data_IF_350670166903
#
_entry.id   IF_350670166903
#
_cell.length_a   1.000
_cell.length_b   1.000
_cell.length_c   1.000
_cell.angle_alpha   90.00
_cell.angle_beta   90.00
_cell.angle_gamma   90.00
#
_symmetry.space_group_name_H-M   'P 1'
#
loop_
_entity.id
_entity.type
_entity.pdbx_description
1 polymer ?
2 polymer ?
3 polymer ?
4 non-polymer ?
5 non-polymer ?
6 non-polymer ?
7 water ?
#
loop_
_entity_poly.entity_id
_entity_poly.type
_entity_poly.pdbx_seq_one_letter_code
_entity_poly.pdbx_strand_id
3 'polydeoxyribonucleotide' '(GF2)(GF2)(CFZ)(CFZ)(AF2)(CFZ)(CFZ)(A9Z)' ?
#
# COMPACT_ATOMS: atom_id res chain seq x y z
N UNK A 2 22.57 -0.46 -11.61
CA UNK A 2 23.45 0.22 -10.67
C UNK A 2 22.84 0.29 -9.26
N UNK A 3 23.65 0.53 -8.24
CA UNK A 3 23.15 0.73 -6.88
C UNK A 3 23.10 2.23 -6.60
N UNK A 4 22.00 2.66 -5.98
CA UNK A 4 21.82 4.07 -5.69
C UNK A 4 22.65 4.47 -4.49
N UNK A 5 23.48 5.51 -4.66
CA UNK A 5 24.28 6.07 -3.58
C UNK A 5 23.38 7.02 -2.79
N UNK A 6 22.87 6.56 -1.65
CA UNK A 6 21.96 7.43 -0.89
C UNK A 6 22.61 8.71 -0.38
N UNK A 7 23.93 8.86 -0.46
CA UNK A 7 24.59 10.09 -0.07
C UNK A 7 24.84 11.04 -1.24
N UNK A 8 24.34 10.72 -2.44
CA UNK A 8 24.48 11.57 -3.62
C UNK A 8 23.12 12.22 -3.87
N UNK A 9 22.90 13.47 -3.46
CA UNK A 9 21.55 14.05 -3.54
C UNK A 9 20.98 14.11 -4.96
N UNK A 10 21.80 14.49 -5.94
CA UNK A 10 21.33 14.54 -7.32
C UNK A 10 20.89 13.16 -7.81
N UNK A 11 21.64 12.12 -7.44
CA UNK A 11 21.29 10.77 -7.88
C UNK A 11 19.98 10.34 -7.25
N UNK A 12 19.78 10.71 -5.99
CA UNK A 12 18.56 10.36 -5.26
C UNK A 12 17.37 11.09 -5.88
N UNK A 13 17.58 12.34 -6.30
CA UNK A 13 16.52 13.08 -6.96
C UNK A 13 16.10 12.41 -8.26
N UNK A 14 17.09 11.94 -9.05
CA UNK A 14 16.77 11.28 -10.31
C UNK A 14 16.01 9.98 -10.06
N UNK A 15 16.40 9.24 -9.03
CA UNK A 15 15.70 8.03 -8.66
C UNK A 15 14.27 8.33 -8.26
N UNK A 16 14.10 9.36 -7.43
CA UNK A 16 12.78 9.74 -6.97
C UNK A 16 11.90 10.23 -8.10
N UNK A 17 12.47 10.96 -9.06
CA UNK A 17 11.65 11.42 -10.18
C UNK A 17 11.12 10.24 -10.98
N UNK A 18 11.92 9.18 -11.14
CA UNK A 18 11.42 7.98 -11.83
C UNK A 18 10.28 7.35 -11.05
N UNK A 19 10.48 7.10 -9.75
CA UNK A 19 9.42 6.51 -8.94
C UNK A 19 8.15 7.33 -8.95
N UNK A 20 8.26 8.64 -8.83
CA UNK A 20 7.06 9.51 -8.68
C UNK A 20 6.29 9.64 -10.00
N UNK A 21 6.93 9.41 -11.14
CA UNK A 21 6.27 9.65 -12.44
C UNK A 21 5.93 8.34 -13.16
N UNK A 22 6.46 7.22 -12.67
CA UNK A 22 6.14 5.91 -13.27
C UNK A 22 4.70 5.51 -13.08
N UNK A 23 4.03 4.99 -14.12
CA UNK A 23 2.70 4.41 -13.91
C UNK A 23 2.70 3.23 -12.94
N UNK A 24 3.87 2.68 -12.61
CA UNK A 24 3.98 1.57 -11.67
C UNK A 24 4.39 2.03 -10.28
N UNK A 25 4.47 3.34 -10.06
CA UNK A 25 4.97 3.84 -8.78
C UNK A 25 4.11 3.40 -7.61
N UNK A 26 4.76 3.20 -6.47
CA UNK A 26 4.11 2.80 -5.22
C UNK A 26 4.73 3.59 -4.07
N UNK A 27 3.89 4.07 -3.14
CA UNK A 27 4.44 4.78 -2.00
C UNK A 27 5.41 3.90 -1.22
N UNK A 28 5.16 2.59 -1.14
CA UNK A 28 6.06 1.70 -0.39
C UNK A 28 7.37 1.44 -1.11
N UNK A 29 7.50 1.88 -2.36
CA UNK A 29 8.79 1.88 -3.07
C UNK A 29 9.44 3.24 -3.09
N UNK A 30 8.78 4.29 -2.59
CA UNK A 30 9.43 5.59 -2.49
C UNK A 30 10.52 5.53 -1.43
N UNK A 31 11.58 6.31 -1.62
CA UNK A 31 12.63 6.32 -0.59
C UNK A 31 12.12 6.92 0.71
N UNK A 32 10.96 7.56 0.67
CA UNK A 32 10.35 8.07 1.90
C UNK A 32 9.89 6.93 2.80
N UNK A 33 9.56 5.79 2.21
CA UNK A 33 9.11 4.62 3.02
C UNK A 33 10.23 4.11 3.92
N UNK A 34 11.49 4.37 3.54
CA UNK A 34 12.66 3.95 4.35
C UNK A 34 12.77 4.86 5.56
N UNK A 35 12.30 6.09 5.42
CA UNK A 35 12.26 7.00 6.59
C UNK A 35 11.17 6.50 7.54
N UNK A 36 10.06 6.02 7.01
CA UNK A 36 9.00 5.42 7.86
C UNK A 36 9.55 4.15 8.52
N UNK A 37 10.11 3.26 7.72
CA UNK A 37 10.69 1.99 8.21
C UNK A 37 12.12 2.27 8.68
N UNK A 38 12.26 3.16 9.65
CA UNK A 38 13.59 3.57 10.07
C UNK A 38 14.36 2.47 10.80
N UNK A 39 13.69 1.38 11.17
CA UNK A 39 14.39 0.26 11.80
C UNK A 39 14.87 -0.78 10.78
N UNK A 40 14.70 -0.51 9.50
CA UNK A 40 15.19 -1.35 8.41
C UNK A 40 16.31 -0.63 7.67
N UNK A 41 17.18 -1.43 6.98
CA UNK A 41 18.28 -0.78 6.25
C UNK A 41 17.93 -0.64 4.78
N UNK A 42 18.03 0.56 4.17
CA UNK A 42 17.70 0.68 2.73
C UNK A 42 18.86 0.26 1.83
N UNK A 43 18.51 -0.48 0.77
CA UNK A 43 19.41 -0.78 -0.34
C UNK A 43 18.55 -0.64 -1.60
N UNK A 44 18.95 0.21 -2.55
CA UNK A 44 18.13 0.53 -3.70
C UNK A 44 18.92 0.37 -4.99
N UNK A 45 18.29 -0.20 -6.02
CA UNK A 45 18.97 -0.44 -7.30
C UNK A 45 18.04 -0.04 -8.43
N UNK A 46 18.63 0.13 -9.62
CA UNK A 46 17.86 0.57 -10.78
C UNK A 46 18.62 0.16 -12.04
N UNK A 47 17.92 0.22 -13.16
CA UNK A 47 18.49 -0.05 -14.48
C UNK A 47 18.27 1.15 -15.36
N UNK A 48 19.14 1.32 -16.35
CA UNK A 48 18.99 2.40 -17.32
C UNK A 48 18.78 1.79 -18.70
N UNK A 49 18.10 2.56 -19.53
CA UNK A 49 17.92 2.15 -20.95
C UNK A 49 19.17 2.57 -21.73
N UNK A 50 19.17 2.34 -23.03
CA UNK A 50 20.36 2.65 -23.87
C UNK A 50 20.42 4.17 -24.10
N UNK A 51 19.44 4.91 -23.57
CA UNK A 51 19.44 6.38 -23.71
C UNK A 51 19.83 7.07 -22.38
N UNK A 52 20.26 6.31 -21.37
CA UNK A 52 20.68 6.89 -20.08
C UNK A 52 19.56 7.09 -19.07
N UNK A 53 18.32 6.81 -19.46
CA UNK A 53 17.17 7.04 -18.57
C UNK A 53 16.92 5.83 -17.69
N UNK A 54 16.48 6.09 -16.46
CA UNK A 54 16.10 4.96 -15.59
C UNK A 54 14.85 4.33 -16.21
N UNK A 55 14.81 3.00 -16.30
CA UNK A 55 13.66 2.25 -16.88
C UNK A 55 13.05 1.32 -15.81
N UNK A 56 13.78 1.09 -14.71
CA UNK A 56 13.29 0.15 -13.69
C UNK A 56 13.98 0.41 -12.35
N UNK A 57 13.24 0.22 -11.26
CA UNK A 57 13.85 0.51 -9.96
C UNK A 57 13.26 -0.41 -8.90
N UNK A 58 14.09 -0.75 -7.91
CA UNK A 58 13.64 -1.59 -6.80
C UNK A 58 14.18 -1.01 -5.50
N UNK A 59 13.29 -0.61 -4.60
CA UNK A 59 13.69 -0.13 -3.27
C UNK A 59 13.56 -1.28 -2.28
N UNK A 60 14.67 -1.69 -1.68
CA UNK A 60 14.63 -2.79 -0.72
C UNK A 60 14.87 -2.24 0.68
N UNK A 61 14.32 -2.93 1.66
CA UNK A 61 14.59 -2.72 3.07
C UNK A 61 15.01 -4.06 3.66
N UNK A 62 16.05 -4.03 4.48
CA UNK A 62 16.64 -5.24 5.05
C UNK A 62 16.29 -5.34 6.52
N UNK A 63 15.68 -6.46 6.92
CA UNK A 63 15.32 -6.66 8.30
C UNK A 63 16.05 -7.81 8.96
N UNK A 64 16.04 -7.81 10.30
CA UNK A 64 16.70 -8.84 11.08
C UNK A 64 15.84 -10.11 11.12
N UNK A 65 16.51 -11.23 11.34
CA UNK A 65 15.89 -12.56 11.50
C UNK A 65 16.59 -13.25 12.67
N UNK A 66 16.08 -14.39 13.14
CA UNK A 66 16.80 -15.13 14.19
C UNK A 66 18.08 -15.83 13.74
N UNK A 67 18.52 -15.58 12.51
CA UNK A 67 19.70 -16.20 11.94
C UNK A 67 20.76 -15.15 11.65
N UNK A 68 21.86 -15.59 11.00
CA UNK A 68 22.93 -14.67 10.65
C UNK A 68 22.63 -13.88 9.39
N UNK A 69 21.46 -14.07 8.80
CA UNK A 69 21.12 -13.46 7.52
C UNK A 69 20.00 -12.43 7.71
N UNK A 70 19.98 -11.45 6.80
CA UNK A 70 18.92 -10.46 6.72
C UNK A 70 17.79 -10.92 5.81
N UNK A 71 16.62 -10.32 6.02
CA UNK A 71 15.48 -10.47 5.12
C UNK A 71 15.41 -9.20 4.26
N UNK A 72 15.56 -9.35 2.95
CA UNK A 72 15.47 -8.22 2.02
C UNK A 72 14.08 -8.19 1.40
N UNK A 73 13.41 -7.04 1.52
CA UNK A 73 11.99 -6.95 1.17
C UNK A 73 11.76 -5.68 0.36
N UNK A 74 11.21 -5.83 -0.85
CA UNK A 74 10.83 -4.71 -1.73
C UNK A 74 9.30 -4.61 -1.78
N UNK A 75 8.73 -3.87 -0.82
CA UNK A 75 7.28 -3.80 -0.64
C UNK A 75 6.59 -3.16 -1.85
N UNK A 76 5.70 -3.94 -2.48
CA UNK A 76 4.98 -3.57 -3.70
C UNK A 76 5.92 -3.13 -4.82
N UNK A 77 7.15 -3.64 -4.83
CA UNK A 77 8.01 -3.38 -5.96
C UNK A 77 8.25 -4.63 -6.76
N UNK A 78 9.15 -4.56 -7.73
CA UNK A 78 9.86 -3.37 -8.20
C UNK A 78 8.95 -2.44 -8.99
N UNK A 79 9.47 -1.29 -9.39
CA UNK A 79 8.71 -0.31 -10.14
C UNK A 79 9.14 -0.47 -11.61
N UNK A 80 8.29 -1.18 -12.33
CA UNK A 80 8.45 -1.60 -13.72
C UNK A 80 7.29 -2.54 -14.07
N UNK A 81 7.22 -2.99 -15.33
CA UNK A 81 6.27 -4.03 -15.72
C UNK A 81 6.88 -5.38 -15.35
N UNK A 82 6.49 -5.94 -14.20
CA UNK A 82 7.16 -7.13 -13.72
C UNK A 82 6.89 -8.35 -14.60
N UNK A 83 5.86 -8.31 -15.48
CA UNK A 83 5.71 -9.42 -16.42
C UNK A 83 6.80 -9.43 -17.49
N UNK A 84 7.55 -8.34 -17.65
CA UNK A 84 8.75 -8.30 -18.50
C UNK A 84 9.88 -9.00 -17.74
N UNK A 85 9.85 -10.35 -17.77
CA UNK A 85 10.67 -11.10 -16.82
C UNK A 85 12.15 -11.08 -17.20
N UNK A 86 12.48 -10.92 -18.49
CA UNK A 86 13.88 -10.70 -18.83
C UNK A 86 14.41 -9.42 -18.21
N UNK A 87 13.61 -8.35 -18.24
CA UNK A 87 14.02 -7.12 -17.58
C UNK A 87 14.04 -7.28 -16.07
N UNK A 88 13.06 -8.02 -15.53
CA UNK A 88 13.03 -8.29 -14.09
C UNK A 88 14.31 -8.99 -13.64
N UNK A 89 14.71 -10.05 -14.35
CA UNK A 89 15.92 -10.78 -14.02
C UNK A 89 17.13 -9.86 -13.95
N UNK A 90 17.26 -8.94 -14.92
CA UNK A 90 18.37 -7.99 -14.90
C UNK A 90 18.33 -7.11 -13.65
N UNK A 91 17.13 -6.66 -13.28
CA UNK A 91 17.04 -5.78 -12.12
C UNK A 91 17.34 -6.54 -10.84
N UNK A 92 16.81 -7.77 -10.74
CA UNK A 92 17.05 -8.58 -9.55
C UNK A 92 18.52 -8.95 -9.46
N UNK A 93 19.17 -9.13 -10.62
CA UNK A 93 20.60 -9.40 -10.59
C UNK A 93 21.36 -8.24 -9.96
N UNK A 94 21.01 -7.00 -10.32
CA UNK A 94 21.64 -5.85 -9.68
C UNK A 94 21.36 -5.84 -8.18
N UNK A 95 20.10 -6.15 -7.81
CA UNK A 95 19.76 -6.18 -6.38
C UNK A 95 20.62 -7.19 -5.63
N UNK A 96 20.79 -8.38 -6.21
CA UNK A 96 21.57 -9.42 -5.54
C UNK A 96 23.02 -8.99 -5.39
N UNK A 97 23.58 -8.32 -6.41
CA UNK A 97 24.91 -7.75 -6.28
C UNK A 97 24.99 -6.81 -5.08
N UNK A 98 24.03 -5.89 -4.96
CA UNK A 98 24.04 -4.91 -3.89
C UNK A 98 23.88 -5.55 -2.52
N UNK A 99 23.17 -6.68 -2.44
CA UNK A 99 22.96 -7.28 -1.14
C UNK A 99 24.19 -8.00 -0.62
N UNK A 100 25.12 -8.36 -1.50
CA UNK A 100 26.46 -8.79 -1.09
C UNK A 100 26.42 -9.99 -0.13
N UNK A 101 25.46 -10.89 -0.31
CA UNK A 101 25.42 -12.11 0.46
C UNK A 101 24.86 -11.95 1.86
N UNK A 102 24.32 -10.79 2.20
CA UNK A 102 23.84 -10.55 3.55
C UNK A 102 22.41 -11.05 3.78
N UNK A 103 21.64 -11.29 2.73
CA UNK A 103 20.25 -11.68 2.86
C UNK A 103 20.04 -13.13 2.43
N UNK A 104 19.08 -13.79 3.06
CA UNK A 104 18.76 -15.15 2.66
C UNK A 104 17.74 -15.21 1.53
N UNK A 105 17.03 -14.11 1.31
CA UNK A 105 15.97 -14.03 0.29
C UNK A 105 15.82 -12.56 -0.07
N UNK A 106 15.43 -12.31 -1.31
CA UNK A 106 14.87 -11.01 -1.70
C UNK A 106 13.41 -11.28 -2.10
N UNK A 107 12.48 -10.70 -1.34
CA UNK A 107 11.05 -10.87 -1.59
C UNK A 107 10.48 -9.58 -2.16
N UNK A 108 9.64 -9.72 -3.20
CA UNK A 108 8.91 -8.58 -3.73
C UNK A 108 7.47 -9.01 -4.07
N UNK A 109 6.51 -8.12 -3.81
CA UNK A 109 5.09 -8.45 -3.93
C UNK A 109 4.41 -7.36 -4.74
N UNK A 110 4.63 -7.34 -6.05
CA UNK A 110 4.10 -6.26 -6.89
C UNK A 110 2.61 -6.39 -7.13
N UNK A 111 2.00 -5.23 -7.40
CA UNK A 111 0.56 -5.20 -7.67
C UNK A 111 0.33 -5.46 -9.15
N UNK A 112 0.55 -6.71 -9.51
CA UNK A 112 0.29 -7.22 -10.86
C UNK A 112 -0.67 -8.38 -10.73
N UNK A 113 -1.59 -8.51 -11.68
CA UNK A 113 -2.63 -9.51 -11.59
C UNK A 113 -2.04 -10.91 -11.57
N UNK A 114 -2.62 -11.79 -10.75
CA UNK A 114 -2.27 -13.20 -10.82
C UNK A 114 -2.67 -13.75 -12.20
N UNK A 115 -1.83 -14.62 -12.74
CA UNK A 115 -2.21 -15.50 -13.83
C UNK A 115 -1.38 -16.77 -13.73
N UNK A 116 -1.92 -17.87 -14.26
CA UNK A 116 -1.16 -19.12 -14.23
C UNK A 116 0.05 -19.07 -15.16
N UNK A 117 -0.10 -18.46 -16.33
CA UNK A 117 1.07 -18.35 -17.21
C UNK A 117 2.19 -17.53 -16.56
N UNK A 118 1.84 -16.43 -15.89
CA UNK A 118 2.87 -15.60 -15.25
C UNK A 118 3.51 -16.34 -14.09
N UNK A 119 2.70 -17.02 -13.28
CA UNK A 119 3.23 -17.82 -12.17
C UNK A 119 4.24 -18.83 -12.67
N UNK A 120 3.91 -19.54 -13.76
CA UNK A 120 4.81 -20.54 -14.31
C UNK A 120 6.09 -19.90 -14.85
N UNK A 121 5.97 -18.74 -15.52
CA UNK A 121 7.16 -18.07 -16.03
C UNK A 121 8.12 -17.74 -14.90
N UNK A 122 7.61 -17.19 -13.80
CA UNK A 122 8.46 -16.84 -12.68
C UNK A 122 9.18 -18.07 -12.11
N UNK A 123 8.44 -19.18 -11.92
CA UNK A 123 9.04 -20.41 -11.43
C UNK A 123 10.09 -20.95 -12.41
N UNK A 124 9.84 -20.78 -13.71
CA UNK A 124 10.81 -21.23 -14.72
C UNK A 124 12.11 -20.44 -14.61
N UNK A 125 12.05 -19.19 -14.16
CA UNK A 125 13.22 -18.34 -14.00
C UNK A 125 13.85 -18.50 -12.62
N UNK A 126 13.43 -19.49 -11.86
CA UNK A 126 14.04 -19.79 -10.58
C UNK A 126 13.37 -19.15 -9.38
N UNK A 127 12.37 -18.28 -9.58
CA UNK A 127 11.73 -17.69 -8.42
C UNK A 127 10.83 -18.70 -7.71
N UNK A 128 10.65 -18.51 -6.41
CA UNK A 128 9.64 -19.22 -5.64
C UNK A 128 8.49 -18.25 -5.43
N UNK A 129 7.27 -18.68 -5.76
CA UNK A 129 6.10 -17.81 -5.62
C UNK A 129 5.16 -18.31 -4.52
N UNK A 130 4.48 -17.36 -3.89
CA UNK A 130 3.57 -17.62 -2.77
C UNK A 130 2.27 -16.88 -3.10
N UNK A 131 1.28 -17.63 -3.53
CA UNK A 131 -0.01 -17.06 -3.90
C UNK A 131 -1.09 -18.11 -3.64
N UNK A 132 -1.65 -18.68 -4.70
CA UNK A 132 -2.67 -19.72 -4.50
C UNK A 132 -2.07 -21.00 -3.93
N UNK A 133 -0.76 -21.09 -3.97
CA UNK A 133 -0.08 -22.28 -3.38
C UNK A 133 -0.10 -22.22 -1.85
N UNK A 134 -0.40 -21.05 -1.28
CA UNK A 134 -0.40 -20.87 0.20
C UNK A 134 -1.78 -20.39 0.68
N UNK A 135 -1.87 -19.97 1.93
CA UNK A 135 -3.18 -19.62 2.54
C UNK A 135 -4.18 -20.77 2.33
N UNK A 137 -4.50 -19.00 4.91
CA UNK A 137 -4.21 -18.22 6.13
C UNK A 137 -4.70 -16.79 5.89
N UNK A 138 -5.21 -16.50 4.69
CA UNK A 138 -5.75 -15.16 4.37
C UNK A 138 -4.72 -14.04 4.44
N UNK A 139 -5.12 -12.91 5.00
CA UNK A 139 -4.19 -11.75 5.17
C UNK A 139 -2.90 -12.16 5.88
N UNK A 140 -2.86 -13.28 6.60
CA UNK A 140 -1.58 -13.60 7.27
C UNK A 140 -0.66 -14.44 6.37
N UNK A 141 -1.14 -14.98 5.27
CA UNK A 141 -0.32 -15.88 4.43
C UNK A 141 0.84 -15.10 3.82
N UNK A 142 0.59 -13.86 3.45
CA UNK A 142 1.58 -12.98 2.86
C UNK A 142 1.68 -11.72 3.72
N UNK A 143 2.78 -10.97 3.55
CA UNK A 143 2.95 -9.75 4.35
C UNK A 143 1.87 -8.74 4.01
N UNK A 144 1.73 -8.41 2.74
CA UNK A 144 0.59 -7.60 2.28
C UNK A 144 -0.54 -8.50 1.80
N UNK A 145 -1.80 -8.13 2.03
CA UNK A 145 -2.91 -8.91 1.46
C UNK A 145 -2.83 -9.03 -0.05
N UNK A 146 -3.08 -10.24 -0.54
CA UNK A 146 -3.03 -10.53 -1.96
C UNK A 146 -4.33 -10.22 -2.68
N UNK A 147 -5.46 -10.19 -1.96
CA UNK A 147 -6.76 -9.80 -2.53
C UNK A 147 -7.08 -8.38 -2.09
N UNK A 148 -7.38 -7.50 -3.05
CA UNK A 148 -7.53 -6.10 -2.72
C UNK A 148 -8.73 -5.48 -3.41
N UNK A 149 -9.43 -4.63 -2.67
CA UNK A 149 -10.63 -3.96 -3.14
C UNK A 149 -10.24 -2.63 -3.79
N UNK A 150 -10.25 -2.59 -5.12
CA UNK A 150 -9.75 -1.45 -5.87
C UNK A 150 -10.87 -0.92 -6.77
N UNK A 151 -11.12 0.39 -6.68
CA UNK A 151 -12.13 1.08 -7.46
C UNK A 151 -11.48 1.70 -8.70
N UNK A 152 -11.88 1.27 -9.88
CA UNK A 152 -11.31 1.79 -11.13
C UNK A 152 -12.12 3.01 -11.57
N UNK A 153 -11.62 4.21 -11.26
CA UNK A 153 -12.34 5.43 -11.60
C UNK A 153 -12.32 5.71 -13.08
N UNK A 154 -11.43 5.08 -13.84
CA UNK A 154 -11.46 5.32 -15.28
C UNK A 154 -12.70 4.72 -15.95
N UNK A 155 -13.43 3.85 -15.26
CA UNK A 155 -14.72 3.39 -15.76
C UNK A 155 -15.78 4.49 -15.71
N UNK A 156 -15.50 5.63 -15.08
CA UNK A 156 -16.49 6.69 -14.91
C UNK A 156 -15.87 8.03 -15.34
N UNK A 157 -15.59 8.18 -16.64
CA UNK A 157 -14.84 9.37 -17.09
C UNK A 157 -15.53 10.69 -16.80
N UNK A 158 -16.86 10.71 -16.74
CA UNK A 158 -17.57 11.96 -16.57
C UNK A 158 -18.00 12.19 -15.12
N UNK A 159 -17.64 11.30 -14.20
CA UNK A 159 -18.09 11.44 -12.82
C UNK A 159 -17.52 12.72 -12.19
N UNK A 160 -18.38 13.46 -11.51
CA UNK A 160 -17.93 14.69 -10.85
C UNK A 160 -17.83 14.52 -9.35
N UNK A 161 -18.74 13.76 -8.76
CA UNK A 161 -18.77 13.56 -7.31
C UNK A 161 -18.85 12.07 -7.03
N UNK A 162 -18.51 11.71 -5.79
CA UNK A 162 -18.50 10.31 -5.38
C UNK A 162 -19.81 9.61 -5.69
N UNK A 163 -20.95 10.28 -5.49
CA UNK A 163 -22.23 9.62 -5.69
C UNK A 163 -22.42 9.15 -7.13
N UNK A 164 -21.82 9.87 -8.09
CA UNK A 164 -21.95 9.52 -9.51
C UNK A 164 -21.49 8.10 -9.82
N UNK A 165 -20.72 7.47 -8.94
CA UNK A 165 -20.11 6.17 -9.16
C UNK A 165 -20.98 4.99 -8.72
N UNK A 166 -22.13 5.23 -8.09
CA UNK A 166 -22.71 4.19 -7.27
C UNK A 166 -24.18 3.94 -7.58
N UNK A 167 -24.66 2.71 -7.32
CA UNK A 167 -26.10 2.46 -7.41
C UNK A 167 -26.85 3.18 -6.30
N UNK A 168 -28.17 3.27 -6.50
CA UNK A 168 -29.02 4.04 -5.60
C UNK A 168 -28.91 3.58 -4.14
N UNK A 169 -28.86 2.27 -3.90
CA UNK A 169 -28.76 1.77 -2.52
C UNK A 169 -27.51 2.31 -1.81
N UNK A 170 -26.40 2.38 -2.54
CA UNK A 170 -25.15 2.90 -1.99
C UNK A 170 -25.20 4.43 -1.85
N UNK A 171 -25.82 5.11 -2.82
CA UNK A 171 -26.01 6.55 -2.69
C UNK A 171 -26.67 6.87 -1.36
N UNK A 172 -27.68 6.08 -0.99
CA UNK A 172 -28.40 6.32 0.27
C UNK A 172 -27.49 6.15 1.48
N UNK A 173 -26.64 5.12 1.46
CA UNK A 173 -25.72 4.91 2.59
C UNK A 173 -24.72 6.05 2.70
N UNK A 174 -24.21 6.52 1.56
CA UNK A 174 -23.22 7.61 1.58
C UNK A 174 -23.85 8.91 2.02
N UNK A 175 -25.11 9.15 1.60
CA UNK A 175 -25.76 10.40 1.98
C UNK A 175 -26.04 10.46 3.47
N UNK A 176 -26.27 9.30 4.08
CA UNK A 176 -26.75 9.25 5.48
C UNK A 176 -25.87 10.01 6.47
N UNK A 177 -24.53 9.79 6.57
CA UNK A 177 -23.77 10.52 7.59
C UNK A 177 -23.85 12.03 7.41
N UNK A 178 -23.79 12.52 6.18
CA UNK A 178 -23.83 13.96 5.97
C UNK A 178 -25.19 14.53 6.33
N UNK A 179 -26.26 13.79 6.04
CA UNK A 179 -27.60 14.25 6.42
C UNK A 179 -27.76 14.28 7.94
N UNK A 180 -27.03 13.43 8.64
CA UNK A 180 -27.09 13.39 10.08
C UNK A 180 -26.05 14.30 10.74
N UNK A 181 -25.43 15.19 9.97
CA UNK A 181 -24.58 16.24 10.51
C UNK A 181 -23.10 15.94 10.54
N UNK A 182 -22.67 14.79 10.03
CA UNK A 182 -21.24 14.50 9.99
C UNK A 182 -20.55 15.46 9.02
N UNK A 183 -19.39 15.95 9.40
CA UNK A 183 -18.57 16.83 8.58
C UNK A 183 -17.14 16.31 8.55
N UNK A 184 -16.50 16.39 7.39
CA UNK A 184 -15.14 15.89 7.23
C UNK A 184 -14.23 17.04 6.84
N UNK A 185 -13.10 17.18 7.54
CA UNK A 185 -12.00 18.02 7.09
C UNK A 185 -10.77 17.16 6.85
N UNK A 186 -9.76 17.77 6.27
CA UNK A 186 -8.56 16.98 6.00
C UNK A 186 -7.33 17.88 6.01
N UNK A 187 -6.20 17.25 6.27
CA UNK A 187 -4.94 17.95 6.21
C UNK A 187 -3.85 16.97 6.55
N UNK A 188 -2.64 17.50 6.71
CA UNK A 188 -1.52 16.67 7.12
C UNK A 188 -0.65 17.41 8.13
N UNK A 189 -1.28 17.99 9.16
CA UNK A 189 -0.55 18.66 10.22
C UNK A 189 -0.58 17.79 11.49
N UNK A 190 0.13 18.24 12.53
CA UNK A 190 0.12 17.51 13.80
C UNK A 190 -1.27 17.45 14.40
N UNK A 191 -2.12 18.45 14.10
CA UNK A 191 -3.49 18.45 14.62
C UNK A 191 -4.28 17.25 14.12
N UNK A 192 -4.28 17.02 12.80
CA UNK A 192 -4.99 15.86 12.25
C UNK A 192 -4.35 14.56 12.68
N UNK A 193 -3.02 14.52 12.79
CA UNK A 193 -2.37 13.32 13.27
C UNK A 193 -2.85 12.93 14.66
N UNK A 194 -2.93 13.93 15.57
CA UNK A 194 -3.40 13.63 16.92
C UNK A 194 -4.84 13.13 16.91
N UNK A 195 -5.68 13.72 16.04
CA UNK A 195 -7.04 13.21 15.91
C UNK A 195 -7.05 11.79 15.37
N UNK A 196 -6.24 11.52 14.32
CA UNK A 196 -6.13 10.17 13.82
C UNK A 196 -5.74 9.23 14.96
N UNK A 197 -4.70 9.59 15.71
CA UNK A 197 -4.10 8.64 16.64
C UNK A 197 -5.05 8.32 17.79
N UNK A 198 -5.86 9.28 18.20
CA UNK A 198 -6.89 8.99 19.20
C UNK A 198 -7.88 7.95 18.68
N UNK A 199 -8.38 8.13 17.45
CA UNK A 199 -9.33 7.18 16.91
C UNK A 199 -8.69 5.83 16.63
N UNK A 200 -7.40 5.84 16.26
CA UNK A 200 -6.67 4.63 15.92
C UNK A 200 -6.40 3.77 17.15
N UNK A 201 -5.87 4.37 18.22
CA UNK A 201 -5.66 3.63 19.46
C UNK A 201 -7.00 3.21 20.08
N UNK A 202 -8.02 4.07 20.02
CA UNK A 202 -9.33 3.68 20.54
C UNK A 202 -9.83 2.43 19.84
N UNK A 203 -9.73 2.40 18.50
CA UNK A 203 -10.22 1.24 17.75
C UNK A 203 -9.39 0.01 18.08
N UNK A 204 -8.07 0.19 18.26
CA UNK A 204 -7.20 -0.94 18.57
C UNK A 204 -7.54 -1.56 19.93
N UNK A 205 -7.80 -0.73 20.93
CA UNK A 205 -8.21 -1.24 22.24
C UNK A 205 -9.53 -2.00 22.15
N UNK A 206 -10.52 -1.43 21.43
CA UNK A 206 -11.83 -2.08 21.29
C UNK A 206 -11.69 -3.46 20.65
N UNK A 207 -10.76 -3.60 19.71
CA UNK A 207 -10.45 -4.88 19.09
C UNK A 207 -9.40 -5.66 19.87
N UNK A 208 -8.89 -5.12 20.97
CA UNK A 208 -7.83 -5.79 21.72
C UNK A 208 -6.60 -6.13 20.91
N UNK A 209 -6.22 -5.25 19.99
CA UNK A 209 -5.14 -5.52 19.05
C UNK A 209 -4.04 -4.48 19.24
N UNK A 210 -2.85 -4.84 18.75
CA UNK A 210 -1.69 -3.97 18.79
C UNK A 210 -1.80 -2.88 17.73
N UNK A 211 -1.21 -1.73 18.02
CA UNK A 211 -1.19 -0.60 17.10
C UNK A 211 0.24 -0.10 16.96
N UNK A 212 0.50 0.60 15.85
CA UNK A 212 1.80 1.19 15.61
C UNK A 212 1.98 2.45 16.47
N UNK A 213 3.21 2.78 16.85
CA UNK A 213 3.45 4.00 17.63
C UNK A 213 3.19 5.24 16.78
N UNK A 214 2.85 6.34 17.45
CA UNK A 214 2.56 7.57 16.71
C UNK A 214 3.77 8.05 15.92
N UNK A 215 4.99 7.75 16.38
CA UNK A 215 6.18 8.17 15.65
C UNK A 215 6.23 7.57 14.26
N UNK A 216 5.60 6.41 14.07
CA UNK A 216 5.54 5.80 12.73
C UNK A 216 4.87 6.75 11.74
N UNK A 217 3.75 7.33 12.16
CA UNK A 217 2.97 8.26 11.35
C UNK A 217 3.60 9.64 11.31
N UNK A 218 4.28 10.05 12.40
CA UNK A 218 5.02 11.31 12.36
C UNK A 218 6.15 11.24 11.34
N UNK A 219 6.89 10.13 11.26
CA UNK A 219 7.92 10.03 10.21
C UNK A 219 7.28 10.06 8.83
N UNK A 220 6.08 9.52 8.69
CA UNK A 220 5.42 9.49 7.39
C UNK A 220 4.96 10.89 7.02
N UNK A 221 4.46 11.65 8.00
CA UNK A 221 4.13 13.07 7.79
C UNK A 221 5.36 13.89 7.45
N UNK A 222 6.53 13.53 7.99
CA UNK A 222 7.75 14.24 7.63
C UNK A 222 8.21 13.88 6.23
N UNK A 223 8.03 12.63 5.82
CA UNK A 223 8.52 12.19 4.51
C UNK A 223 7.60 12.58 3.35
N UNK A 224 6.30 12.82 3.60
CA UNK A 224 5.33 13.04 2.53
C UNK A 224 4.54 14.31 2.76
N UNK A 225 4.48 15.19 1.76
CA UNK A 225 3.77 16.45 1.94
C UNK A 225 2.27 16.26 1.76
N UNK A 226 1.52 17.36 1.88
CA UNK A 226 0.07 17.28 1.96
C UNK A 226 -0.57 16.95 0.62
N UNK A 227 0.19 16.99 -0.47
CA UNK A 227 -0.30 16.57 -1.77
C UNK A 227 -0.17 15.08 -1.99
N UNK A 228 0.54 14.40 -1.08
CA UNK A 228 0.76 12.96 -1.10
C UNK A 228 0.05 12.27 0.06
N UNK A 229 0.21 12.80 1.27
CA UNK A 229 -0.37 12.27 2.50
C UNK A 229 -1.48 13.19 2.99
N UNK A 230 -2.66 12.63 3.23
CA UNK A 230 -3.74 13.45 3.76
C UNK A 230 -4.53 12.65 4.78
N UNK A 231 -4.81 13.27 5.93
CA UNK A 231 -5.59 12.65 6.97
C UNK A 231 -6.98 13.27 6.94
N UNK A 232 -8.00 12.43 6.88
CA UNK A 232 -9.40 12.85 6.81
C UNK A 232 -10.05 12.61 8.16
N UNK A 233 -10.78 13.60 8.67
CA UNK A 233 -11.25 13.59 10.05
C UNK A 233 -12.75 13.90 10.01
N UNK A 234 -13.57 12.97 10.51
CA UNK A 234 -15.02 13.14 10.52
C UNK A 234 -15.46 13.47 11.93
N UNK A 235 -16.23 14.55 12.07
CA UNK A 235 -16.76 14.98 13.35
C UNK A 235 -18.25 15.24 13.18
N UNK A 236 -18.96 15.28 14.30
CA UNK A 236 -20.36 15.72 14.30
C UNK A 236 -20.58 16.62 15.50
N UNK A 237 -21.00 17.87 15.24
CA UNK A 237 -21.21 18.84 16.32
C UNK A 237 -19.98 18.95 17.23
N UNK A 238 -18.80 18.95 16.62
CA UNK A 238 -17.56 19.06 17.37
C UNK A 238 -17.03 17.78 17.96
N UNK A 239 -17.79 16.69 17.94
CA UNK A 239 -17.36 15.42 18.51
C UNK A 239 -16.60 14.61 17.47
N UNK A 240 -15.40 14.16 17.85
CA UNK A 240 -14.57 13.35 16.95
C UNK A 240 -15.17 11.95 16.79
N UNK A 241 -15.37 11.52 15.54
CA UNK A 241 -16.00 10.23 15.30
C UNK A 241 -15.09 9.24 14.59
N UNK A 242 -14.49 9.61 13.46
CA UNK A 242 -13.63 8.62 12.81
C UNK A 242 -12.62 9.35 11.95
N UNK A 243 -11.58 8.62 11.53
CA UNK A 243 -10.53 9.19 10.70
C UNK A 243 -10.05 8.15 9.70
N UNK A 244 -9.33 8.62 8.68
CA UNK A 244 -8.60 7.73 7.79
C UNK A 244 -7.40 8.45 7.21
N UNK A 245 -6.36 7.68 6.88
CA UNK A 245 -5.17 8.21 6.21
C UNK A 245 -5.16 7.67 4.78
N UNK A 246 -4.95 8.56 3.82
CA UNK A 246 -4.84 8.18 2.42
C UNK A 246 -3.55 8.74 1.84
N UNK A 247 -2.89 7.94 1.00
CA UNK A 247 -1.69 8.36 0.29
C UNK A 247 -1.94 8.35 -1.21
N UNK A 248 -1.63 9.47 -1.84
CA UNK A 248 -1.76 9.65 -3.28
C UNK A 248 -0.38 9.48 -3.90
N UNK A 249 -0.23 8.49 -4.77
CA UNK A 249 1.07 8.14 -5.34
C UNK A 249 0.85 7.31 -6.58
N UNK A 250 1.57 7.64 -7.64
CA UNK A 250 1.41 6.90 -8.90
C UNK A 250 0.00 7.06 -9.42
N UNK A 251 -0.62 5.93 -9.77
CA UNK A 251 -1.94 5.91 -10.38
C UNK A 251 -3.06 5.72 -9.35
N UNK A 252 -2.76 5.83 -8.05
CA UNK A 252 -3.81 5.50 -7.10
C UNK A 252 -3.76 6.38 -5.84
N UNK A 253 -4.92 6.52 -5.24
CA UNK A 253 -5.02 6.98 -3.85
C UNK A 253 -5.34 5.74 -3.02
N UNK A 254 -4.57 5.52 -1.96
CA UNK A 254 -4.64 4.30 -1.16
C UNK A 254 -5.13 4.67 0.24
N UNK A 255 -6.27 4.11 0.63
CA UNK A 255 -6.76 4.21 2.00
C UNK A 255 -5.97 3.19 2.83
N UNK A 256 -5.10 3.67 3.72
CA UNK A 256 -4.11 2.82 4.38
C UNK A 256 -4.38 2.54 5.85
N UNK A 257 -4.82 3.55 6.60
CA UNK A 257 -5.02 3.46 8.03
C UNK A 257 -6.33 4.17 8.40
N UNK A 258 -6.93 3.74 9.51
CA UNK A 258 -8.21 4.33 9.89
C UNK A 258 -8.43 4.07 11.37
N UNK A 259 -9.39 4.78 11.93
CA UNK A 259 -9.78 4.60 13.32
C UNK A 259 -11.17 5.14 13.50
N UNK A 260 -11.86 4.64 14.53
CA UNK A 260 -13.18 5.16 14.84
C UNK A 260 -13.37 5.04 16.35
N UNK A 261 -14.13 5.98 16.90
CA UNK A 261 -14.35 6.05 18.33
C UNK A 261 -15.38 5.00 18.76
N UNK A 262 -15.48 4.79 20.08
CA UNK A 262 -16.46 3.86 20.62
C UNK A 262 -17.87 4.43 20.42
N UNK A 263 -18.86 3.53 20.36
CA UNK A 263 -20.24 3.98 20.44
C UNK A 263 -20.81 4.39 19.09
N UNK A 264 -21.73 5.35 19.11
CA UNK A 264 -22.44 5.77 17.90
C UNK A 264 -21.55 6.67 17.05
N UNK A 265 -21.25 6.24 15.82
CA UNK A 265 -20.38 7.02 14.96
C UNK A 265 -21.07 7.54 13.72
N UNK A 266 -22.40 7.31 13.59
CA UNK A 266 -23.27 8.00 12.64
C UNK A 266 -22.83 7.77 11.20
N UNK A 267 -22.31 6.58 10.91
CA UNK A 267 -21.80 6.22 9.59
C UNK A 267 -20.64 7.08 9.15
N UNK A 268 -19.97 7.76 10.09
CA UNK A 268 -18.84 8.61 9.71
C UNK A 268 -17.79 7.92 8.86
N UNK A 269 -17.47 6.63 9.05
CA UNK A 269 -16.49 5.99 8.16
C UNK A 269 -16.92 5.98 6.70
N UNK A 270 -18.23 6.01 6.43
CA UNK A 270 -18.70 6.14 5.05
C UNK A 270 -18.38 7.54 4.52
N UNK A 271 -18.48 8.55 5.38
CA UNK A 271 -18.21 9.92 5.00
C UNK A 271 -16.74 10.13 4.70
N UNK A 272 -15.88 9.50 5.51
CA UNK A 272 -14.45 9.51 5.22
C UNK A 272 -14.18 8.92 3.85
N UNK A 273 -14.73 7.72 3.59
CA UNK A 273 -14.53 7.10 2.27
C UNK A 273 -15.00 8.01 1.14
N UNK A 274 -16.18 8.63 1.30
CA UNK A 274 -16.68 9.49 0.24
C UNK A 274 -15.73 10.64 -0.04
N UNK A 275 -15.15 11.25 1.02
CA UNK A 275 -14.28 12.40 0.82
C UNK A 275 -12.95 11.98 0.19
N UNK A 276 -12.49 10.78 0.53
CA UNK A 276 -11.25 10.24 0.00
C UNK A 276 -11.43 9.95 -1.49
N UNK A 277 -12.58 9.38 -1.85
CA UNK A 277 -12.89 9.11 -3.26
C UNK A 277 -13.07 10.43 -4.02
N UNK A 278 -13.63 11.44 -3.36
CA UNK A 278 -13.76 12.74 -4.00
C UNK A 278 -12.39 13.36 -4.30
N UNK A 279 -11.43 13.16 -3.40
CA UNK A 279 -10.06 13.59 -3.64
C UNK A 279 -9.49 12.92 -4.89
N UNK A 280 -9.77 11.62 -5.06
CA UNK A 280 -9.31 10.91 -6.26
C UNK A 280 -9.96 11.45 -7.51
N UNK A 281 -11.26 11.75 -7.44
CA UNK A 281 -11.94 12.36 -8.59
C UNK A 281 -11.38 13.74 -8.89
N UNK A 282 -11.16 14.55 -7.86
CA UNK A 282 -10.71 15.94 -8.05
C UNK A 282 -9.32 15.99 -8.66
N UNK A 283 -8.51 14.97 -8.42
CA UNK A 283 -7.13 14.95 -8.90
C UNK A 283 -6.96 14.08 -10.14
N UNK A 284 -8.04 13.54 -10.71
CA UNK A 284 -7.99 12.72 -11.92
C UNK A 284 -7.14 11.48 -11.72
N UNK A 285 -7.23 10.88 -10.53
CA UNK A 285 -6.49 9.66 -10.22
C UNK A 285 -7.25 8.45 -10.76
N UNK A 286 -6.49 7.52 -11.37
CA UNK A 286 -7.11 6.36 -12.00
C UNK A 286 -7.79 5.44 -10.99
N UNK A 287 -7.14 5.18 -9.84
CA UNK A 287 -7.53 4.11 -8.93
C UNK A 287 -7.71 4.62 -7.51
N UNK A 288 -8.73 4.09 -6.83
CA UNK A 288 -8.89 4.24 -5.37
C UNK A 288 -8.82 2.86 -4.74
N UNK A 289 -7.82 2.64 -3.88
CA UNK A 289 -7.53 1.32 -3.33
C UNK A 289 -7.93 1.30 -1.86
N UNK A 290 -8.91 0.47 -1.51
CA UNK A 290 -9.32 0.28 -0.12
C UNK A 290 -8.56 -0.86 0.56
N UNK A 291 -7.68 -1.54 -0.18
CA UNK A 291 -6.80 -2.49 0.47
C UNK A 291 -7.43 -3.86 0.65
N UNK A 292 -6.81 -4.63 1.57
CA UNK A 292 -7.00 -6.06 1.57
C UNK A 292 -8.32 -6.55 2.15
N UNK A 293 -8.69 -7.72 1.68
CA UNK A 293 -9.86 -8.44 2.25
C UNK A 293 -9.31 -9.86 2.46
N UNK A 294 -9.97 -10.67 3.27
CA UNK A 294 -9.53 -12.06 3.45
C UNK A 294 -10.19 -12.94 2.39
N UNK A 295 -11.43 -12.64 2.03
CA UNK A 295 -12.19 -13.46 1.05
C UNK A 295 -13.36 -12.68 0.49
N UNK A 296 -13.81 -13.05 -0.72
CA UNK A 296 -15.03 -12.44 -1.28
C UNK A 296 -16.22 -13.07 -0.53
N UNK A 297 -16.38 -12.50 0.71
CA UNK A 297 -17.41 -13.20 1.50
C UNK A 297 -18.20 -12.28 2.42
N UNK A 298 -19.42 -12.69 2.75
CA UNK A 298 -20.28 -11.89 3.66
C UNK A 298 -19.79 -12.08 5.10
N UNK A 299 -18.96 -13.10 5.32
CA UNK A 299 -18.48 -13.38 6.71
C UNK A 299 -17.21 -12.56 6.97
N UNK A 300 -16.66 -12.01 5.89
CA UNK A 300 -15.44 -11.19 6.04
C UNK A 300 -15.85 -9.72 6.25
N UNK A 301 -15.68 -9.24 7.48
CA UNK A 301 -16.07 -7.86 7.75
C UNK A 301 -15.33 -6.86 6.85
N UNK A 302 -14.16 -7.24 6.33
CA UNK A 302 -13.42 -6.37 5.44
C UNK A 302 -14.07 -6.32 4.06
N UNK A 303 -14.52 -7.47 3.55
CA UNK A 303 -15.22 -7.49 2.28
C UNK A 303 -16.54 -6.73 2.37
N UNK A 304 -17.28 -6.93 3.46
CA UNK A 304 -18.62 -6.37 3.57
C UNK A 304 -18.56 -4.85 3.53
N UNK A 305 -17.67 -4.25 4.33
CA UNK A 305 -17.54 -2.80 4.33
C UNK A 305 -17.03 -2.29 2.99
N UNK A 306 -15.95 -2.90 2.48
CA UNK A 306 -15.34 -2.36 1.26
C UNK A 306 -16.22 -2.57 0.04
N UNK A 307 -17.07 -3.60 0.03
CA UNK A 307 -17.96 -3.82 -1.10
C UNK A 307 -18.98 -2.69 -1.26
N UNK A 308 -19.23 -1.92 -0.20
CA UNK A 308 -20.09 -0.74 -0.36
C UNK A 308 -19.51 0.17 -1.44
N UNK A 309 -18.18 0.25 -1.52
CA UNK A 309 -17.48 1.18 -2.39
C UNK A 309 -16.84 0.55 -3.61
N UNK A 310 -16.68 -0.77 -3.64
CA UNK A 310 -16.08 -1.46 -4.78
C UNK A 310 -17.04 -2.57 -5.20
N UNK A 311 -17.78 -2.36 -6.28
CA UNK A 311 -18.73 -3.37 -6.74
C UNK A 311 -18.09 -4.40 -7.66
N UNK A 312 -16.97 -4.05 -8.32
CA UNK A 312 -16.29 -4.99 -9.19
C UNK A 312 -15.55 -6.04 -8.36
N UNK A 313 -15.08 -7.08 -9.03
CA UNK A 313 -14.34 -8.13 -8.34
C UNK A 313 -13.09 -7.56 -7.68
N UNK A 314 -12.71 -8.06 -6.50
CA UNK A 314 -11.41 -7.69 -5.93
C UNK A 314 -10.27 -8.05 -6.88
N UNK A 315 -9.21 -7.26 -6.84
CA UNK A 315 -8.01 -7.60 -7.59
C UNK A 315 -7.21 -8.65 -6.83
N UNK A 316 -6.77 -9.68 -7.54
CA UNK A 316 -5.94 -10.73 -6.98
C UNK A 316 -4.54 -10.63 -7.59
N UNK A 317 -3.54 -10.41 -6.75
CA UNK A 317 -2.19 -10.18 -7.25
C UNK A 317 -1.37 -11.46 -7.25
N UNK A 318 -0.22 -11.38 -7.93
CA UNK A 318 0.68 -12.52 -8.07
C UNK A 318 1.17 -12.99 -6.73
N UNK A 319 1.14 -12.14 -5.71
CA UNK A 319 1.63 -12.56 -4.41
C UNK A 319 3.10 -12.26 -4.19
N UNK A 320 3.77 -13.05 -3.34
CA UNK A 320 5.17 -12.81 -3.02
C UNK A 320 6.05 -13.58 -3.98
N UNK A 321 7.03 -12.90 -4.55
CA UNK A 321 8.02 -13.51 -5.44
C UNK A 321 9.35 -13.54 -4.68
N UNK A 322 9.88 -14.74 -4.44
CA UNK A 322 11.07 -14.90 -3.61
C UNK A 322 12.24 -15.33 -4.49
N UNK A 323 13.26 -14.48 -4.56
CA UNK A 323 14.58 -14.83 -5.07
C UNK A 323 15.34 -15.44 -3.91
N UNK A 324 15.50 -16.77 -3.92
CA UNK A 324 16.14 -17.49 -2.82
C UNK A 324 17.65 -17.40 -2.97
N UNK A 325 18.33 -16.97 -1.90
CA UNK A 325 19.78 -16.80 -1.93
C UNK A 325 20.49 -17.74 -0.98
N UNK A 326 19.99 -17.91 0.24
CA UNK A 326 20.50 -18.91 1.18
C UNK A 326 19.39 -19.94 1.37
N UNK A 327 19.43 -21.06 0.64
CA UNK A 327 18.28 -21.99 0.68
C UNK A 327 18.12 -22.69 2.01
N UNK A 328 19.19 -22.86 2.78
CA UNK A 328 19.07 -23.48 4.11
C UNK A 328 18.27 -22.61 5.05
N UNK A 329 18.63 -21.32 5.14
CA UNK A 329 17.85 -20.40 5.96
C UNK A 329 16.45 -20.21 5.38
N UNK A 330 16.32 -20.14 4.05
CA UNK A 330 14.98 -20.02 3.47
C UNK A 330 14.07 -21.14 3.95
N UNK A 331 14.57 -22.38 3.92
CA UNK A 331 13.77 -23.54 4.32
C UNK A 331 13.40 -23.44 5.79
N UNK A 332 14.31 -22.95 6.61
CA UNK A 332 14.04 -22.83 8.04
C UNK A 332 12.93 -21.81 8.32
N UNK A 333 12.99 -20.64 7.66
CA UNK A 333 12.12 -19.52 8.04
C UNK A 333 10.82 -19.44 7.24
N UNK A 334 10.80 -20.04 6.06
CA UNK A 334 9.61 -19.88 5.19
C UNK A 334 8.86 -21.20 5.08
N UNK B 1 0.54 -5.50 12.72
CA UNK B 1 0.04 -6.86 12.54
C UNK B 1 0.03 -7.26 11.06
N UNK B 2 0.05 -8.46 10.80
CA UNK B 2 -0.06 -9.21 9.55
C UNK B 2 0.90 -10.32 9.28
N UNK B 3 -2.82 -6.77 7.93
CA UNK B 3 -2.77 -5.88 6.78
C UNK B 3 -1.42 -5.34 6.30
N UNK B 4 -0.34 -5.54 7.04
CA UNK B 4 0.97 -5.06 6.57
C UNK B 4 1.09 -3.53 6.66
N UNK B 5 1.38 -2.88 5.53
CA UNK B 5 1.49 -1.42 5.45
C UNK B 5 2.56 -0.84 6.38
X LIG D 1 9.47 1.39 -17.82
X LIG D 1 9.74 1.73 -16.49
X LIG D 1 8.67 0.03 -17.84
X LIG D 1 8.03 -0.18 -19.08
X LIG D 1 9.74 -1.05 -17.58
X LIG D 1 9.04 -2.25 -17.37
X LIG E 1 9.14 -11.11 7.75
X LIG E 1 9.20 -12.20 6.90
X LIG E 1 10.42 -12.83 6.85
X LIG E 1 11.57 -12.48 7.55
X LIG E 1 11.42 -11.33 8.41
X LIG E 1 10.23 -10.70 8.47
X LIG E 1 8.24 -12.59 6.25
X LIG E 1 12.60 -13.14 7.41
X LIG E 1 7.85 -10.40 7.88
X LIG E 1 7.33 -10.33 9.31
X LIG E 1 6.69 -11.56 9.64
X LIG E 1 6.34 -9.15 9.20
X LIG E 1 6.94 -8.31 8.06
X LIG E 1 8.03 -9.06 7.51
X LIG E 1 5.06 -9.61 8.78
X LIG E 1 7.44 -6.94 8.48
X LIG E 1 6.28 -6.16 8.82
X LIG E 1 6.35 -4.60 8.86
X LIG E 1 6.63 -4.15 7.47
X LIG E 1 5.09 -4.01 9.50
X LIG E 1 7.58 -4.28 9.83
X LIG E 1 7.74 -3.08 10.85
X LIG E 1 7.44 -1.77 10.23
X LIG E 1 9.18 -3.22 11.34
X LIG F 1 6.86 -4.45 12.94
X LIG F 1 5.46 -4.88 13.34
X LIG F 1 4.74 -3.69 13.98
X LIG F 1 5.59 -3.07 15.07
X LIG F 1 6.98 -2.72 14.55
X LIG F 1 7.90 -2.18 15.62
X LIG F 1 4.27 -6.65 12.19
X LIG F 1 3.58 -7.09 10.94
X LIG F 1 2.31 -3.80 13.97
X LIG F 1 1.46 -5.05 13.70
X LIG F 1 1.59 -2.87 14.92
X LIG F 1 6.75 -3.43 12.01
X LIG F 1 3.54 -4.20 14.58
X LIG F 1 4.97 -1.89 15.59
X LIG F 1 7.59 -3.92 14.04
X LIG F 1 8.18 -3.19 16.58
X LIG F 1 4.40 -7.39 13.15
X LIG F 1 1.71 -6.06 14.41
X LIG F 1 4.73 -5.40 12.21
#
# INVERSE_FOLDING_TARGET
MPVLNLNDPQAVERYEEFMRQSPYGQVTQDLGWAKVKNNWEPVDVYLEDDQGAIIAAMSMLLGDTPTDKKFAYASKGPVMDVTDVDLLDRLVDEAVKALDGRAYVLRFDPEVAYSDEFNTTLQDHGYVTRNRNVADAGMHATIQPRLNMVLDLTKFPDAKTTLDLYPSKTKSKIKRPFRDGVEVHSGNSATELDEFFKTYTTMAERHGITHRPIEYFQRMQAAFDADTMRIFVAEREGKLLSTGIALKYGRKIWYMYAGSMDGNTYYAPYAVQSEMIQWALDTNTDLYDLGGIESESTDDSLYVFKHVFVKDAPREYIGEIDKVLDPEVYAELVKDGHHHHHH
AXCAA
GOL C1 O1 C2 O2 C3 O3
UDP N1 C2 N3 C4 C5 C6 O2 O4 C1' C2' O2' C3' C4' O4' O3' C5' O5' PA O1A O2A O3A PB O1B O3B
MUB C1 C2 C3 C4 C5 C6 C7 C8 C9 C10 C11 O1 O3 O4 O5 O6 O7 O10 N2
#
